data_IF_886706436445
#
_entry.id   IF_886706436445
#
_cell.length_a   1.000
_cell.length_b   1.000
_cell.length_c   1.000
_cell.angle_alpha   90.00
_cell.angle_beta   90.00
_cell.angle_gamma   90.00
#
_symmetry.space_group_name_H-M   'P 1'
#
loop_
_entity.id
_entity.type
_entity.pdbx_description
1 polymer ?
#
# COMPACT_ATOMS: atom_id res chain seq x y z
N UNK A 1 -15.84 -80.60 -32.55
CA UNK A 1 -15.89 -79.37 -32.21
C UNK A 1 -15.22 -78.46 -31.57
N UNK A 2 -14.87 -77.23 -32.14
CA UNK A 2 -13.51 -76.93 -30.77
C UNK A 2 -14.17 -75.99 -30.31
N UNK A 3 -14.35 -75.59 -28.80
CA UNK A 3 -14.79 -74.69 -28.00
C UNK A 3 -13.66 -73.66 -27.35
N UNK A 4 -12.12 -73.41 -28.38
CA UNK A 4 -11.58 -72.95 -27.40
C UNK A 4 -11.21 -71.43 -27.17
N UNK A 5 -12.28 -70.69 -28.71
CA UNK A 5 -12.83 -68.86 -28.53
C UNK A 5 -12.65 -68.10 -27.33
N UNK A 6 -13.84 -69.25 -26.53
CA UNK A 6 -14.17 -68.60 -26.12
C UNK A 6 -13.89 -67.97 -24.70
N UNK A 7 -12.70 -68.52 -24.11
CA UNK A 7 -11.95 -68.20 -22.94
C UNK A 7 -10.80 -67.40 -22.34
N UNK A 8 -10.55 -66.84 -23.99
CA UNK A 8 -9.82 -65.87 -24.76
C UNK A 8 -10.73 -64.24 -24.77
N UNK A 9 -11.87 -64.24 -25.15
CA UNK A 9 -12.02 -63.00 -24.42
C UNK A 9 -12.47 -62.83 -23.52
N UNK A 10 -13.19 -63.25 -22.77
CA UNK A 10 -12.98 -63.33 -20.87
C UNK A 10 -12.23 -63.25 -20.54
N UNK A 11 -11.16 -63.34 -20.94
CA UNK A 11 -9.94 -63.17 -19.80
C UNK A 11 -9.20 -61.61 -20.62
N UNK A 12 -9.50 -61.38 -21.49
CA UNK A 12 -9.47 -59.82 -22.20
C UNK A 12 -10.28 -58.34 -21.54
N UNK A 13 -11.12 -59.02 -21.37
CA UNK A 13 -12.33 -57.88 -21.11
C UNK A 13 -11.87 -57.71 -19.46
N UNK A 14 -11.44 -58.65 -18.88
CA UNK A 14 -11.38 -58.37 -17.16
C UNK A 14 -10.28 -57.57 -16.83
N UNK A 15 -9.34 -57.59 -18.30
CA UNK A 15 -7.84 -57.05 -17.68
C UNK A 15 -7.95 -55.30 -17.94
N UNK A 16 -9.10 -55.30 -18.85
CA UNK A 16 -9.38 -53.88 -19.46
C UNK A 16 -9.96 -53.13 -18.42
N UNK A 17 -10.90 -53.76 -18.13
CA UNK A 17 -12.08 -53.08 -17.44
C UNK A 17 -11.36 -52.76 -15.69
N UNK A 18 -10.06 -53.78 -15.50
CA UNK A 18 -9.39 -53.23 -13.89
C UNK A 18 -7.96 -52.15 -14.00
N UNK A 19 -7.97 -51.85 -15.63
CA UNK A 19 -6.84 -51.04 -15.83
C UNK A 19 -7.68 -49.46 -16.10
N UNK A 20 -8.83 -49.77 -16.26
CA UNK A 20 -9.60 -48.12 -16.54
C UNK A 20 -10.05 -47.76 -14.95
N UNK A 21 -10.66 -48.15 -14.09
CA UNK A 21 -10.64 -47.91 -13.08
C UNK A 21 -9.69 -47.72 -12.06
N UNK A 22 -8.13 -47.87 -12.44
CA UNK A 22 -6.51 -47.70 -12.03
C UNK A 22 -6.39 -46.67 -12.49
N UNK A 23 -6.71 -45.73 -13.38
CA UNK A 23 -6.60 -44.60 -14.34
C UNK A 23 -7.14 -43.44 -13.85
N UNK A 24 -8.14 -43.93 -12.95
CA UNK A 24 -9.63 -42.96 -12.59
C UNK A 24 -9.38 -42.51 -11.09
N UNK A 25 -8.01 -42.69 -10.75
CA UNK A 25 -7.85 -42.68 -9.51
C UNK A 25 -6.39 -41.78 -8.97
N UNK A 26 -5.99 -41.40 -10.15
CA UNK A 26 -4.70 -40.71 -10.69
C UNK A 26 -4.98 -40.09 -10.54
N UNK A 27 -5.92 -39.17 -11.82
CA UNK A 27 -6.44 -37.92 -11.71
C UNK A 27 -6.78 -36.60 -11.30
N UNK A 28 -7.38 -36.85 -9.63
CA UNK A 28 -8.13 -35.59 -8.74
C UNK A 28 -6.68 -34.86 -8.00
N UNK A 29 -5.33 -35.08 -8.47
CA UNK A 29 -4.55 -33.89 -7.65
C UNK A 29 -3.90 -33.04 -8.73
N UNK A 30 -4.55 -32.04 -8.82
CA UNK A 30 -4.20 -30.49 -9.09
C UNK A 30 -3.29 -30.41 -8.55
N UNK A 31 -2.28 -29.53 -9.05
CA UNK A 31 -1.67 -28.45 -7.87
C UNK A 31 -2.15 -27.87 -6.96
N UNK A 32 -1.20 -28.02 -6.24
CA UNK A 32 -1.67 -27.26 -4.79
C UNK A 32 -1.76 -25.87 -5.38
N UNK A 33 -3.11 -24.91 -5.41
CA UNK A 33 -3.68 -23.81 -5.41
C UNK A 33 -2.89 -22.98 -4.59
N UNK A 34 -2.11 -22.07 -4.46
CA UNK A 34 -1.31 -21.12 -4.09
C UNK A 34 -2.29 -20.14 -3.36
N UNK A 35 -3.49 -20.26 -2.20
CA UNK A 35 -4.03 -18.99 -2.03
C UNK A 35 -2.59 -18.20 -1.75
N UNK A 36 -2.61 -17.13 -2.42
CA UNK A 36 -2.10 -15.52 -2.25
C UNK A 36 -3.34 -15.16 -1.75
N UNK A 37 -3.08 -14.98 0.23
CA UNK A 37 -4.05 -13.79 0.34
C UNK A 37 -3.24 -12.57 0.57
N UNK A 38 -4.33 -12.00 -0.64
CA UNK A 38 -3.45 -10.44 -0.89
C UNK A 38 -4.02 -9.62 0.50
N UNK A 39 -3.33 -8.74 1.08
CA UNK A 39 -3.54 -7.69 2.25
C UNK A 39 -4.63 -6.96 1.36
N UNK A 40 -5.90 -6.34 1.41
CA UNK A 40 -6.47 -5.66 1.03
C UNK A 40 -6.33 -4.60 2.33
N UNK A 41 -5.29 -3.59 2.27
CA UNK A 41 -5.39 -2.59 3.01
C UNK A 41 -6.89 -1.87 2.69
N UNK A 42 -7.78 -1.63 3.98
CA UNK A 42 -9.13 -0.40 3.49
C UNK A 42 -8.29 0.19 5.05
N UNK A 43 -8.24 1.59 4.15
CA UNK A 43 -7.65 2.99 5.10
C UNK A 43 -9.64 3.00 5.58
N UNK A 44 -9.36 2.83 7.09
CA UNK A 44 -10.44 2.83 8.19
C UNK A 44 -10.20 4.28 8.25
N UNK A 45 -11.05 5.39 7.71
CA UNK A 45 -11.37 6.69 8.24
C UNK A 45 -12.40 6.81 8.97
N UNK A 46 -11.85 6.43 10.42
CA UNK A 46 -12.52 7.15 11.61
C UNK A 46 -13.47 8.42 11.72
N UNK A 47 -12.90 9.67 11.73
CA UNK A 47 -13.07 10.74 11.46
C UNK A 47 -12.75 11.78 10.67
N UNK A 48 -13.53 12.69 10.40
CA UNK A 48 -13.34 13.84 8.83
C UNK A 48 -14.17 14.98 9.28
N UNK A 49 -13.90 15.95 9.12
CA UNK A 49 -14.98 17.20 8.75
C UNK A 49 -13.98 18.33 8.10
N UNK A 50 -14.70 18.34 6.91
CA UNK A 50 -14.55 19.25 5.88
C UNK A 50 -15.00 20.99 6.91
N UNK A 51 -13.63 21.92 6.55
CA UNK A 51 -13.86 22.65 7.15
C UNK A 51 -14.02 23.42 5.75
N UNK A 52 -13.37 23.81 4.99
CA UNK A 52 -12.95 24.52 3.73
C UNK A 52 -13.13 24.08 2.32
N UNK A 53 -13.16 24.25 1.19
CA UNK A 53 -12.91 24.39 -0.24
C UNK A 53 -11.49 25.37 -0.66
N UNK A 54 -11.27 26.34 0.29
CA UNK A 54 -10.34 27.46 -0.42
C UNK A 54 -8.85 26.66 -0.49
N UNK A 55 -8.48 27.31 -1.36
CA UNK A 55 -6.90 27.01 -1.76
C UNK A 55 -5.90 27.39 -0.69
N UNK A 56 -6.22 28.31 -0.12
CA UNK A 56 -5.75 28.67 1.57
C UNK A 56 -6.07 27.80 2.64
N UNK A 57 -4.69 27.45 3.40
CA UNK A 57 -5.49 26.75 4.52
C UNK A 57 -6.09 27.60 5.44
N UNK A 58 -7.12 26.86 6.33
CA UNK A 58 -7.85 27.73 7.60
C UNK A 58 -7.17 27.90 7.84
N UNK A 59 -7.50 28.87 9.24
CA UNK A 59 -6.63 29.57 9.97
C UNK A 59 -7.06 28.83 11.50
N UNK A 60 -5.94 28.64 12.29
CA UNK A 60 -6.44 28.11 13.71
C UNK A 60 -7.75 28.24 14.23
N UNK A 61 -8.42 29.79 14.37
CA UNK A 61 -9.37 29.93 14.88
C UNK A 61 -10.83 28.96 13.94
N UNK A 62 -10.70 29.46 12.08
CA UNK A 62 -11.64 28.32 11.59
C UNK A 62 -11.64 26.86 12.31
N UNK A 63 -10.57 26.44 12.71
CA UNK A 63 -10.13 24.88 12.68
C UNK A 63 -11.09 24.58 14.43
N UNK A 64 -11.06 25.96 15.17
CA UNK A 64 -11.06 25.76 16.52
C UNK A 64 -13.32 26.16 16.31
N UNK A 65 -13.64 26.53 15.40
CA UNK A 65 -14.91 26.38 15.52
C UNK A 65 -15.70 25.61 15.55
N UNK A 66 -14.99 24.44 14.71
CA UNK A 66 -15.41 22.96 14.60
C UNK A 66 -14.67 21.99 15.83
N UNK A 67 -14.19 22.69 16.99
CA UNK A 67 -13.27 21.67 17.78
C UNK A 67 -12.48 20.76 17.47
N UNK A 68 -11.60 21.36 16.36
CA UNK A 68 -10.40 20.81 15.89
C UNK A 68 -9.32 21.87 16.20
N UNK A 69 -7.67 21.44 15.64
CA UNK A 69 -6.71 21.82 16.14
C UNK A 69 -5.96 21.53 14.30
N UNK A 70 -5.57 22.93 13.49
CA UNK A 70 -4.83 23.07 12.59
C UNK A 70 -3.45 23.02 12.93
N UNK A 71 -2.50 22.57 12.55
CA UNK A 71 -1.35 22.62 12.53
C UNK A 71 -0.33 23.28 11.02
N UNK A 72 0.70 24.09 11.22
CA UNK A 72 1.72 24.79 10.41
C UNK A 72 3.57 24.58 10.84
N UNK A 73 4.25 24.62 10.12
CA UNK A 73 5.23 24.14 10.10
C UNK A 73 5.77 24.43 11.76
N UNK A 74 5.37 26.36 11.80
CA UNK A 74 6.16 26.90 13.23
C UNK A 74 5.11 26.16 14.47
N UNK A 75 3.73 25.30 14.15
CA UNK A 75 3.21 24.64 15.28
C UNK A 75 3.55 23.56 15.43
N UNK A 76 3.80 22.83 14.81
CA UNK A 76 4.68 21.17 14.72
C UNK A 76 6.17 21.72 15.61
N UNK A 77 6.88 22.56 15.14
CA UNK A 77 7.93 23.04 15.76
C UNK A 77 7.72 23.25 17.28
N UNK A 78 6.59 24.28 17.57
CA UNK A 78 6.81 24.70 19.30
C UNK A 78 6.21 23.24 19.88
N UNK A 79 5.31 22.60 19.38
CA UNK A 79 4.59 21.76 19.95
C UNK A 79 5.75 20.80 20.47
N UNK A 80 6.92 20.71 19.73
CA UNK A 80 7.99 19.61 20.52
C UNK A 80 9.26 20.64 20.86
N UNK A 81 9.33 21.60 21.38
CA UNK A 81 10.29 22.63 21.50
C UNK A 81 11.29 22.59 20.83
N UNK A 82 11.38 22.63 19.35
CA UNK A 82 12.58 22.37 18.30
C UNK A 82 13.35 23.60 18.18
N UNK A 83 12.99 24.60 18.32
CA UNK A 83 13.66 26.19 18.49
C UNK A 83 15.14 26.30 18.98
N UNK A 84 15.07 25.34 20.40
CA UNK A 84 16.67 25.41 20.96
C UNK A 84 17.47 24.17 20.27
N UNK A 85 16.92 23.41 19.28
CA UNK A 85 17.89 22.76 19.03
C UNK A 85 18.47 23.31 17.79
N UNK A 86 17.40 23.95 17.27
CA UNK A 86 17.98 24.93 15.81
C UNK A 86 18.70 25.50 16.24
N UNK A 87 18.36 26.74 16.88
CA UNK A 87 19.92 27.50 17.92
C UNK A 87 21.02 27.23 17.91
N UNK A 88 20.94 25.82 17.98
CA UNK A 88 22.22 24.81 18.35
C UNK A 88 23.06 24.42 17.00
N UNK A 89 22.26 24.92 16.05
CA UNK A 89 22.32 24.05 14.07
C UNK A 89 22.16 22.61 14.12
N UNK A 90 21.49 22.40 14.89
CA UNK A 90 20.04 20.91 14.93
C UNK A 90 19.05 20.61 13.75
N UNK A 91 19.64 21.50 13.27
CA UNK A 91 18.40 21.78 11.76
C UNK A 91 18.35 20.67 10.74
N UNK A 92 19.06 19.40 10.72
CA UNK A 92 19.38 19.01 9.58
C UNK A 92 20.20 19.10 8.56
N UNK A 93 21.22 20.42 8.57
CA UNK A 93 22.21 20.66 7.48
C UNK A 93 22.86 19.52 7.55
N UNK A 94 23.14 18.89 5.87
CA UNK A 94 24.17 17.91 6.37
C UNK A 94 24.07 16.40 6.11
N UNK A 95 22.60 16.38 6.57
CA UNK A 95 21.98 15.01 6.77
C UNK A 95 21.05 14.67 5.62
N UNK A 96 20.77 13.30 5.12
CA UNK A 96 20.12 13.63 3.71
C UNK A 96 18.87 12.65 4.55
N UNK A 97 17.58 13.04 4.29
CA UNK A 97 16.56 12.62 5.07
C UNK A 97 15.39 11.94 3.64
N UNK A 98 15.66 10.10 3.95
CA UNK A 98 15.06 9.78 2.77
C UNK A 98 13.03 9.60 3.01
N UNK A 99 12.68 9.96 2.46
CA UNK A 99 10.76 9.84 2.81
C UNK A 99 10.47 8.76 1.24
N UNK A 100 9.39 7.51 1.36
CA UNK A 100 9.36 6.77 0.85
C UNK A 100 7.57 6.90 0.48
N UNK A 101 7.54 7.73 -1.05
CA UNK A 101 5.96 7.73 -0.90
C UNK A 101 5.53 6.55 -1.92
N UNK A 102 4.72 5.82 -1.75
CA UNK A 102 4.10 4.91 -2.56
C UNK A 102 3.43 5.05 -3.77
N UNK A 103 2.94 6.28 -3.77
CA UNK A 103 1.76 7.01 -4.94
C UNK A 103 2.77 7.78 -5.82
N UNK A 104 3.39 8.82 -4.80
CA UNK A 104 4.00 10.04 -5.48
C UNK A 104 3.39 11.51 -5.58
N UNK A 105 4.01 12.24 -5.94
CA UNK A 105 3.17 13.16 -6.82
C UNK A 105 3.87 13.87 -7.57
N UNK A 106 3.34 13.92 -8.96
CA UNK A 106 4.33 14.73 -10.15
C UNK A 106 4.40 15.90 -10.44
N UNK A 107 4.29 16.80 -9.21
CA UNK A 107 4.42 18.29 -9.02
C UNK A 107 4.68 18.08 -7.44
N UNK A 108 5.49 17.08 -6.66
CA UNK A 108 6.38 17.45 -5.57
C UNK A 108 7.56 18.70 -5.02
N UNK A 109 7.69 18.33 -6.00
CA UNK A 109 9.05 20.12 -6.17
C UNK A 109 8.50 21.27 -5.99
N UNK A 110 7.18 21.35 -6.99
CA UNK A 110 6.39 22.89 -6.73
C UNK A 110 5.80 22.78 -5.60
N UNK A 111 4.99 21.73 -5.00
CA UNK A 111 3.73 21.61 -3.46
C UNK A 111 5.27 21.85 -2.73
N UNK A 112 6.34 21.64 -2.67
CA UNK A 112 7.79 22.04 -1.68
C UNK A 112 8.06 23.67 -1.36
N UNK A 113 7.47 24.07 -2.98
CA UNK A 113 8.23 25.33 -2.68
C UNK A 113 6.78 26.06 -2.52
N UNK A 114 5.54 25.72 -2.70
CA UNK A 114 4.71 26.74 -2.39
C UNK A 114 4.63 26.35 -0.60
N UNK A 115 4.96 25.30 -0.16
CA UNK A 115 5.17 25.00 1.51
C UNK A 115 5.76 25.98 2.28
N UNK A 116 7.09 25.85 1.17
CA UNK A 116 8.44 26.93 1.94
C UNK A 116 7.94 28.43 1.65
N UNK A 117 7.54 28.69 0.88
CA UNK A 117 6.99 30.04 0.60
C UNK A 117 5.66 30.64 1.70
N UNK A 118 4.74 29.62 1.77
CA UNK A 118 3.65 29.99 2.73
C UNK A 118 3.97 30.19 4.12
N UNK A 119 5.60 29.19 4.61
CA UNK A 119 5.95 29.15 6.10
C UNK A 119 7.42 29.94 6.27
N UNK A 120 7.85 30.83 5.06
CA UNK A 120 9.19 31.24 5.47
C UNK A 120 10.29 30.27 5.59
N UNK A 121 9.99 29.37 4.87
CA UNK A 121 11.24 28.60 5.49
C UNK A 121 12.04 28.38 4.40
N UNK A 122 13.62 27.59 4.58
CA UNK A 122 14.47 27.73 3.40
C UNK A 122 13.96 26.76 2.56
N UNK A 123 14.32 26.98 1.40
CA UNK A 123 14.31 26.45 -0.29
C UNK A 123 15.32 25.33 -0.05
N UNK A 124 15.08 24.06 -0.70
CA UNK A 124 15.55 22.51 -0.79
C UNK A 124 16.87 22.65 -2.18
N UNK A 125 17.36 22.16 -2.64
CA UNK A 125 17.95 21.74 -3.50
C UNK A 125 17.01 20.93 -4.40
N UNK A 126 16.97 21.24 -5.52
CA UNK A 126 15.73 20.39 -6.68
C UNK A 126 14.32 20.91 -6.63
N UNK A 127 14.04 22.14 -5.68
CA UNK A 127 12.80 23.04 -6.05
C UNK A 127 12.46 23.37 -6.69
N UNK A 128 11.78 23.96 -7.39
CA UNK A 128 11.80 25.03 -9.15
C UNK A 128 12.16 26.56 -8.05
N UNK A 129 12.66 27.08 -8.96
CA UNK A 129 13.57 28.55 -8.85
C UNK A 129 11.72 29.66 -9.47
#
# INVERSE_FOLDING_TARGET
MNFAPLYSVIRRTAAAVAVIFLAALIGVGGPPQAVTSVVTFHPAVSDFQFITASETPPTQAQCASVNRRCFNATAMQNSYNLGPLYGQGFDGRGITIGIVDSFGSDTMAHDLRVFNDAFGLPHMCGEEG
#
